data_IF_269163567607
#
_entry.id   IF_269163567607
#
_cell.length_a   1.000
_cell.length_b   1.000
_cell.length_c   1.000
_cell.angle_alpha   90.00
_cell.angle_beta   90.00
_cell.angle_gamma   90.00
#
_symmetry.space_group_name_H-M   'P 1'
#
loop_
_entity.id
_entity.type
_entity.pdbx_description
1 polymer ?
#
# COMPACT_ATOMS: atom_id res chain seq x y z
N UNK A 1 5.23 23.56 -13.98
CA UNK A 1 4.76 24.00 -13.02
C UNK A 1 5.43 24.22 -11.81
N UNK A 2 5.44 26.32 -11.17
CA UNK A 2 6.13 26.29 -10.00
C UNK A 2 5.98 25.13 -9.32
N UNK A 3 7.29 25.25 -8.09
CA UNK A 3 7.78 24.33 -7.43
C UNK A 3 6.92 25.32 -6.29
N UNK A 4 5.54 24.72 -5.85
CA UNK A 4 4.72 25.75 -4.52
C UNK A 4 5.81 24.93 -3.20
N UNK A 5 6.06 25.77 -2.02
CA UNK A 5 6.52 25.58 -0.90
C UNK A 5 5.79 24.35 0.01
N UNK A 6 6.44 23.23 0.75
CA UNK A 6 5.95 22.46 1.16
C UNK A 6 4.33 22.82 2.37
N UNK A 7 4.52 24.09 2.62
CA UNK A 7 3.31 24.37 3.90
C UNK A 7 2.72 24.96 2.44
N UNK A 8 2.70 25.70 1.34
CA UNK A 8 0.84 26.10 0.36
C UNK A 8 1.16 24.60 -0.24
N UNK A 9 1.90 23.45 0.11
CA UNK A 9 1.46 21.83 -0.94
C UNK A 9 0.70 21.17 0.21
N UNK A 10 1.11 22.02 1.43
CA UNK A 10 0.27 20.99 3.04
C UNK A 10 -0.92 21.41 2.97
N UNK A 11 -1.48 23.22 2.92
CA UNK A 11 -2.68 24.11 2.85
C UNK A 11 -3.58 23.36 1.90
N UNK A 12 -3.00 23.32 0.48
CA UNK A 12 -3.67 22.80 -0.52
C UNK A 12 -4.49 20.97 -0.31
N UNK A 13 -3.41 20.47 0.55
CA UNK A 13 -3.31 18.95 0.69
C UNK A 13 -4.85 18.75 1.94
N UNK A 14 -4.77 19.74 2.93
CA UNK A 14 -5.76 19.62 3.76
C UNK A 14 -6.87 20.43 3.68
N UNK A 15 -7.05 21.15 2.34
CA UNK A 15 -8.24 21.90 2.04
C UNK A 15 -9.03 20.77 0.93
N UNK A 16 -8.22 19.56 0.81
CA UNK A 16 -8.75 18.44 -0.15
C UNK A 16 -8.79 19.36 -1.82
N UNK A 17 -8.01 20.11 -1.94
CA UNK A 17 -7.23 20.82 -3.02
C UNK A 17 -5.98 19.99 -3.85
N UNK A 18 -6.28 18.92 -3.64
CA UNK A 18 -5.26 17.62 -4.77
C UNK A 18 -5.87 17.20 -5.30
N UNK A 19 -4.99 16.62 -6.57
CA UNK A 19 -5.19 15.30 -7.58
C UNK A 19 -6.05 14.41 -7.10
N UNK A 20 -6.07 13.74 -6.08
CA UNK A 20 -6.59 12.69 -5.85
C UNK A 20 -7.58 12.73 -4.63
N UNK A 21 -8.74 13.62 -4.74
CA UNK A 21 -9.76 13.22 -3.51
C UNK A 21 -9.43 14.32 -2.03
N UNK A 22 -10.36 14.63 -1.46
CA UNK A 22 -10.07 14.30 -0.23
C UNK A 22 -9.63 13.71 0.58
N UNK A 23 -8.29 13.32 1.32
CA UNK A 23 -7.56 12.09 1.72
C UNK A 23 -8.53 11.35 2.97
N UNK A 24 -9.41 12.44 3.54
CA UNK A 24 -10.14 11.39 4.28
C UNK A 24 -11.46 10.95 3.99
N UNK A 25 -11.78 11.84 3.20
CA UNK A 25 -13.33 11.07 2.26
C UNK A 25 -12.69 9.80 1.27
N UNK A 26 -11.65 9.95 0.72
CA UNK A 26 -10.84 8.52 0.21
C UNK A 26 -10.47 7.38 1.00
N UNK A 27 -9.79 7.70 2.23
CA UNK A 27 -9.64 7.04 3.11
C UNK A 27 -10.84 6.11 4.03
N UNK A 28 -12.31 6.95 4.52
CA UNK A 28 -13.30 6.74 4.32
C UNK A 28 -14.11 5.90 3.65
N UNK A 29 -13.89 6.43 2.28
CA UNK A 29 -14.67 5.99 1.21
C UNK A 29 -14.24 4.14 1.15
N UNK A 30 -13.22 3.50 1.48
CA UNK A 30 -12.95 2.19 1.80
C UNK A 30 -12.97 1.53 2.39
N UNK A 31 -12.72 2.37 3.54
CA UNK A 31 -12.80 1.93 5.42
C UNK A 31 -14.51 1.37 5.75
N UNK A 32 -15.39 2.32 5.55
CA UNK A 32 -17.05 1.70 5.42
C UNK A 32 -17.38 0.54 4.51
N UNK A 33 -16.95 0.30 3.30
CA UNK A 33 -17.78 -0.75 2.76
C UNK A 33 -16.30 -2.10 3.51
N UNK A 34 -15.08 -1.90 3.50
CA UNK A 34 -14.26 -2.99 4.25
C UNK A 34 -15.05 -3.38 5.71
N UNK A 35 -15.75 -2.72 6.23
CA UNK A 35 -17.00 -3.07 7.71
C UNK A 35 -18.04 -3.98 6.85
N UNK A 36 -18.54 -3.27 5.91
CA UNK A 36 -19.78 -3.81 5.53
C UNK A 36 -20.01 -5.38 4.42
N UNK A 37 -18.80 -5.17 3.80
CA UNK A 37 -18.19 -6.65 2.95
C UNK A 37 -17.17 -6.84 2.74
N UNK A 38 -16.09 -7.75 3.79
CA UNK A 38 -15.23 -8.00 4.22
C UNK A 38 -14.66 -8.99 3.09
N UNK A 39 -15.15 -9.36 2.69
CA UNK A 39 -15.08 -10.54 1.35
C UNK A 39 -14.78 -9.73 0.38
N UNK A 40 -15.18 -8.46 -0.18
CA UNK A 40 -15.12 -7.71 -1.20
C UNK A 40 -13.95 -6.32 -0.82
N UNK A 41 -13.81 -5.90 0.07
CA UNK A 41 -12.95 -5.14 0.70
C UNK A 41 -11.74 -5.53 1.69
N UNK A 42 -10.90 -5.31 1.27
CA UNK A 42 -9.71 -5.37 2.53
C UNK A 42 -8.92 -3.98 2.87
N UNK A 43 -9.79 -3.54 3.60
CA UNK A 43 -8.65 -2.45 4.40
C UNK A 43 -7.33 -2.28 5.52
N UNK A 44 -6.10 -1.32 4.67
CA UNK A 44 -5.23 -1.71 5.75
C UNK A 44 -4.58 -0.25 6.19
N UNK A 45 -3.86 -0.31 7.23
CA UNK A 45 -2.76 1.29 7.35
C UNK A 45 -1.83 0.54 7.24
N UNK A 46 -0.71 1.66 6.83
CA UNK A 46 0.53 1.51 6.57
C UNK A 46 1.12 0.64 7.54
N UNK A 47 0.71 1.54 9.04
CA UNK A 47 1.96 1.39 9.70
C UNK A 47 1.68 -0.26 10.61
N UNK A 48 0.53 -0.98 10.28
CA UNK A 48 -0.04 -1.85 10.57
C UNK A 48 0.81 -2.77 9.52
N UNK A 49 1.24 -2.83 7.89
CA UNK A 49 1.74 -3.42 7.25
C UNK A 49 2.92 -3.03 7.91
N UNK A 50 3.48 -2.86 8.09
CA UNK A 50 5.33 -2.90 8.61
C UNK A 50 5.14 -3.01 9.93
N UNK A 51 4.39 -3.13 10.74
CA UNK A 51 4.62 -3.51 12.49
C UNK A 51 4.42 -4.95 12.37
N UNK A 52 3.90 -6.02 11.15
CA UNK A 52 3.00 -7.54 11.36
C UNK A 52 3.19 -7.82 9.61
N UNK A 53 4.82 -7.27 9.11
CA UNK A 53 4.28 -7.71 7.10
C UNK A 53 4.22 -9.16 7.26
N UNK A 54 4.64 -10.25 7.67
CA UNK A 54 4.25 -12.32 7.91
C UNK A 54 2.40 -12.08 7.49
N UNK A 55 2.05 -11.18 8.75
CA UNK A 55 0.54 -12.04 8.78
C UNK A 55 -0.27 -10.95 8.07
N UNK A 56 0.42 -10.16 7.00
CA UNK A 56 -0.28 -9.16 6.37
C UNK A 56 -0.48 -10.03 5.46
N UNK A 57 0.88 -10.26 5.04
CA UNK A 57 0.67 -10.73 3.84
C UNK A 57 -0.13 -12.07 3.58
N UNK A 58 -0.21 -12.87 4.76
CA UNK A 58 -0.75 -14.11 4.41
C UNK A 58 -2.83 -13.57 4.73
N UNK A 59 -2.66 -12.70 5.26
CA UNK A 59 -4.41 -12.47 4.76
C UNK A 59 -4.58 -11.63 3.82
N UNK A 60 -3.52 -10.92 3.23
CA UNK A 60 -3.79 -10.90 1.76
C UNK A 60 -4.06 -11.98 0.95
N UNK A 61 -3.68 -13.00 0.88
CA UNK A 61 -3.24 -14.14 0.30
C UNK A 61 -4.67 -15.05 0.57
N UNK A 62 -4.98 -14.93 1.74
CA UNK A 62 -6.59 -15.43 1.72
C UNK A 62 -7.38 -14.50 1.51
N UNK A 63 -7.47 -13.28 1.13
CA UNK A 63 -8.30 -12.24 0.68
C UNK A 63 -8.60 -12.54 -1.14
N UNK A 64 -7.32 -12.78 -1.17
CA UNK A 64 -6.88 -12.94 -2.91
C UNK A 64 -7.47 -14.20 -3.31
N UNK A 65 -7.90 -15.13 -2.36
CA UNK A 65 -8.22 -16.87 -2.82
C UNK A 65 -7.03 -17.56 -2.94
N UNK A 66 -5.74 -17.05 -2.78
CA UNK A 66 -4.37 -17.70 -2.83
C UNK A 66 -4.13 -17.86 -1.06
N UNK A 67 -4.65 -18.65 -0.39
CA UNK A 67 -4.17 -18.75 1.43
C UNK A 67 -2.49 -19.31 1.25
N UNK A 68 -1.77 -19.15 2.10
CA UNK A 68 -0.39 -19.98 2.00
C UNK A 68 -0.43 -21.29 2.74
N UNK A 69 -0.01 -21.94 1.68
CA UNK A 69 0.11 -23.41 2.63
C UNK A 69 1.26 -23.81 3.36
N UNK A 70 1.03 -24.73 4.09
CA UNK A 70 2.03 -25.84 4.99
C UNK A 70 3.33 -25.45 4.17
N UNK A 71 3.39 -25.98 3.27
CA UNK A 71 4.46 -26.53 2.45
C UNK A 71 5.63 -25.02 2.51
N UNK A 72 4.68 -24.32 1.52
CA UNK A 72 4.81 -22.49 1.63
C UNK A 72 5.68 -22.09 2.77
N UNK A 73 4.91 -22.18 3.75
CA UNK A 73 5.52 -21.46 5.34
C UNK A 73 6.80 -22.24 5.49
N UNK A 74 6.66 -23.80 4.95
CA UNK A 74 8.04 -24.24 5.31
C UNK A 74 9.29 -24.63 4.45
N UNK A 75 8.96 -23.57 3.27
CA UNK A 75 9.68 -23.24 2.45
C UNK A 75 10.62 -21.66 2.66
N UNK A 76 10.09 -21.29 3.83
CA UNK A 76 10.31 -19.64 3.94
C UNK A 76 9.77 -18.83 2.69
N UNK A 77 8.29 -19.06 1.83
CA UNK A 77 8.28 -18.42 0.76
C UNK A 77 7.59 -17.08 1.13
N UNK A 78 6.59 -17.00 2.19
CA UNK A 78 6.38 -15.86 3.10
C UNK A 78 7.51 -14.75 2.71
N UNK A 79 8.67 -15.20 3.51
CA UNK A 79 10.14 -14.19 3.51
C UNK A 79 10.80 -14.13 2.51
N UNK A 80 10.69 -15.22 0.88
CA UNK A 80 11.30 -14.55 -0.04
C UNK A 80 10.07 -13.28 -0.84
N UNK A 81 8.87 -13.65 -0.91
CA UNK A 81 8.31 -12.56 -0.97
C UNK A 81 7.79 -11.27 -0.23
N UNK A 82 8.34 -10.89 1.07
CA UNK A 82 8.86 -9.82 1.68
C UNK A 82 9.78 -9.30 1.75
N UNK A 83 10.95 -9.90 1.25
CA UNK A 83 12.44 -9.44 0.74
C UNK A 83 12.48 -8.68 -0.70
N UNK A 84 11.56 -9.64 -1.67
CA UNK A 84 11.40 -9.25 -3.17
C UNK A 84 11.05 -8.17 -2.96
N UNK A 85 9.48 -7.92 -2.18
CA UNK A 85 8.87 -6.68 -2.01
C UNK A 85 9.07 -5.61 -1.09
N UNK A 86 10.30 -6.05 -0.48
CA UNK A 86 10.53 -4.78 0.67
C UNK A 86 11.14 -3.71 -0.14
N UNK A 87 10.85 -2.43 0.77
CA UNK A 87 11.35 -0.90 0.55
C UNK A 87 13.04 -0.61 -0.13
N UNK A 88 13.94 -1.66 0.71
CA UNK A 88 14.87 -1.70 -0.05
C UNK A 88 15.85 -2.54 -1.21
N UNK A 89 15.00 -3.59 -1.40
CA UNK A 89 15.22 -4.41 -2.55
C UNK A 89 14.32 -3.33 -3.70
N UNK A 90 13.50 -3.09 -3.36
CA UNK A 90 12.47 -2.67 -4.89
C UNK A 90 13.05 -0.86 -4.84
N UNK A 91 13.57 -0.27 -3.91
CA UNK A 91 14.07 1.12 -4.59
C UNK A 91 15.53 1.11 -4.78
N UNK A 92 15.92 0.28 -5.09
CA UNK A 92 17.40 -0.54 -5.36
C UNK A 92 17.63 -0.91 -6.95
N UNK A 93 16.40 -1.02 -7.40
CA UNK A 93 16.17 -1.95 -8.94
C UNK A 93 16.16 -0.68 -9.46
N UNK A 94 17.26 -0.67 -10.85
CA UNK A 94 17.62 -0.04 -11.62
C UNK A 94 16.15 0.72 -12.13
N UNK A 95 15.64 0.18 -12.47
CA UNK A 95 13.89 0.96 -13.00
C UNK A 95 13.44 1.75 -12.06
N UNK A 96 13.72 1.56 -11.24
CA UNK A 96 13.15 2.29 -9.83
C UNK A 96 13.44 3.35 -9.69
N UNK A 97 15.24 3.47 -9.93
CA UNK A 97 15.99 4.91 -10.20
C UNK A 97 15.63 5.44 -11.60
N UNK A 98 15.76 5.18 -12.32
CA UNK A 98 15.76 5.85 -13.49
C UNK A 98 14.24 6.22 -14.44
N UNK A 99 13.75 6.37 -13.36
CA UNK A 99 11.75 6.27 -13.62
C UNK A 99 11.51 7.45 -14.19
N UNK A 100 11.31 7.91 -15.15
CA UNK A 100 10.17 9.23 -15.18
C UNK A 100 8.58 8.64 -15.00
N UNK A 101 8.11 9.86 -14.15
CA UNK A 101 7.25 10.13 -13.57
C UNK A 101 6.07 10.36 -14.59
N UNK A 102 5.48 9.29 -15.14
CA UNK A 102 4.53 8.95 -16.68
C UNK A 102 2.99 9.80 -15.99
N UNK A 103 3.16 11.03 -15.25
CA UNK A 103 2.13 11.91 -15.55
C UNK A 103 1.85 12.47 -16.70
N UNK A 104 0.76 11.92 -17.22
CA UNK A 104 0.66 12.47 -18.49
C UNK A 104 -0.96 13.48 -18.52
#
# INVERSE_FOLDING_TARGET
MGSNSIEETFDKFYRGVNVCEPVWDHALGYWKPSLENPERVLFFKYEELKADPRNRLRRIADFIGCPTSMEEEMFDLVDEILELCSFDHLSNLEVNRTGIIGLK
#
